data_IF_678048152061
#
_entry.id   IF_678048152061
#
_cell.length_a   1.000
_cell.length_b   1.000
_cell.length_c   1.000
_cell.angle_alpha   90.00
_cell.angle_beta   90.00
_cell.angle_gamma   90.00
#
_symmetry.space_group_name_H-M   'P 1'
#
loop_
_entity.id
_entity.type
_entity.pdbx_description
1 polymer ?
#
# COMPACT_ATOMS: atom_id res chain seq x y z
N UNK A 1 -32.28 33.29 20.60
CA UNK A 1 -30.82 34.45 21.20
C UNK A 1 -29.78 34.10 20.67
N UNK A 2 -29.01 35.48 20.32
CA UNK A 2 -27.98 35.38 19.62
C UNK A 2 -27.23 36.15 20.74
N UNK A 3 -25.93 35.84 20.71
CA UNK A 3 -24.75 36.63 20.64
C UNK A 3 -23.46 35.57 20.25
N UNK A 4 -22.39 36.67 20.46
CA UNK A 4 -21.81 37.25 19.11
C UNK A 4 -20.64 36.12 19.39
N UNK A 5 -19.71 36.04 17.91
CA UNK A 5 -18.55 34.67 18.31
C UNK A 5 -17.26 36.16 18.68
N UNK A 6 -16.96 36.02 20.08
CA UNK A 6 -15.91 36.73 20.47
C UNK A 6 -14.41 36.77 19.48
N UNK A 7 -14.01 37.66 19.02
CA UNK A 7 -12.70 37.58 18.39
C UNK A 7 -11.28 37.40 19.48
N UNK A 8 -10.06 36.68 19.08
CA UNK A 8 -9.05 37.19 19.89
C UNK A 8 -8.89 35.81 20.66
N UNK A 9 -8.58 34.86 20.40
CA UNK A 9 -7.09 34.21 21.34
C UNK A 9 -6.24 33.92 20.41
N UNK A 10 -4.89 35.05 19.96
CA UNK A 10 -3.70 35.03 19.45
C UNK A 10 -3.12 33.69 19.60
N UNK A 11 -2.91 32.89 18.69
CA UNK A 11 -1.41 32.91 18.08
C UNK A 11 -0.33 32.63 18.71
N UNK A 12 -0.29 31.24 18.93
CA UNK A 12 0.91 30.68 18.98
C UNK A 12 0.78 29.50 18.28
N UNK A 13 0.97 29.67 16.83
CA UNK A 13 1.38 28.72 15.66
C UNK A 13 2.98 29.03 15.59
N UNK A 14 3.68 27.65 16.48
CA UNK A 14 4.70 27.72 16.29
C UNK A 14 5.06 26.42 16.46
N UNK A 15 4.95 25.27 15.61
CA UNK A 15 5.10 23.75 15.52
C UNK A 15 4.80 23.59 14.25
N UNK A 16 5.63 23.76 13.15
CA UNK A 16 5.68 23.26 11.69
C UNK A 16 5.46 21.95 11.80
N UNK A 17 3.81 21.29 10.96
CA UNK A 17 3.89 20.21 10.98
C UNK A 17 2.41 19.47 10.40
N UNK A 18 2.39 19.77 8.41
CA UNK A 18 1.35 19.70 8.32
C UNK A 18 0.15 19.25 9.04
N UNK A 19 -1.03 19.47 8.86
CA UNK A 19 -2.28 18.90 8.76
C UNK A 19 -2.57 18.54 7.29
N UNK A 20 -2.84 17.28 6.92
CA UNK A 20 -4.10 16.91 6.03
C UNK A 20 -3.72 15.22 6.20
N UNK A 21 -5.13 14.58 6.79
CA UNK A 21 -6.48 14.08 6.06
C UNK A 21 -5.71 12.03 6.80
N UNK A 22 -6.55 11.57 7.14
CA UNK A 22 -6.96 10.34 7.80
C UNK A 22 -6.04 9.14 7.81
N UNK A 23 -4.69 9.41 8.36
CA UNK A 23 -3.84 8.64 8.94
C UNK A 23 -4.01 8.85 10.35
N UNK A 24 -4.01 7.43 10.75
CA UNK A 24 -4.24 6.60 12.14
C UNK A 24 -2.86 7.10 13.17
N UNK A 25 -1.85 7.50 13.04
CA UNK A 25 -1.11 7.58 13.08
C UNK A 25 -0.06 8.81 12.68
N UNK A 26 0.98 9.53 13.67
CA UNK A 26 1.85 10.47 13.05
C UNK A 26 3.34 10.22 12.25
N UNK A 27 3.68 10.26 11.98
CA UNK A 27 5.13 10.07 11.28
C UNK A 27 5.83 10.22 12.17
N UNK A 28 6.48 10.88 13.79
CA UNK A 28 6.85 11.12 15.22
C UNK A 28 6.71 9.84 15.45
N UNK A 29 5.23 9.34 15.62
CA UNK A 29 4.96 7.77 16.33
C UNK A 29 5.16 6.58 15.52
N UNK A 30 5.70 6.71 14.73
CA UNK A 30 6.18 5.22 14.05
C UNK A 30 7.84 5.10 14.09
N UNK A 31 8.75 5.96 14.43
CA UNK A 31 9.76 5.91 14.75
C UNK A 31 10.64 4.92 15.14
N UNK A 32 11.79 4.51 15.68
CA UNK A 32 12.69 3.70 16.20
C UNK A 32 11.96 4.05 17.52
N UNK A 33 11.67 4.94 18.18
CA UNK A 33 10.83 5.32 19.56
C UNK A 33 9.79 4.75 19.22
N UNK A 34 9.02 4.83 18.52
CA UNK A 34 7.57 4.85 18.43
C UNK A 34 6.88 3.84 19.45
N UNK A 35 5.67 4.18 19.11
CA UNK A 35 4.28 3.08 20.20
C UNK A 35 3.98 1.76 18.91
N UNK A 36 5.43 0.72 20.02
CA UNK A 36 4.95 -0.85 19.33
C UNK A 36 4.17 -0.99 20.19
N UNK A 37 2.89 -2.05 19.83
CA UNK A 37 2.36 -3.07 20.00
C UNK A 37 2.70 -4.06 20.42
N UNK A 38 2.71 -4.47 21.43
CA UNK A 38 3.52 -6.10 21.82
C UNK A 38 2.83 -7.44 21.25
N UNK A 39 1.67 -7.20 20.55
CA UNK A 39 1.57 -8.47 19.67
C UNK A 39 2.62 -9.14 18.82
N UNK A 40 2.57 -9.97 18.69
CA UNK A 40 4.02 -10.95 18.12
C UNK A 40 4.04 -10.64 16.55
N UNK A 41 5.23 -9.95 16.26
CA UNK A 41 5.73 -9.01 15.50
C UNK A 41 5.68 -9.59 13.76
N UNK A 42 4.30 -9.04 13.50
CA UNK A 42 3.37 -9.68 12.04
C UNK A 42 4.80 -8.99 10.97
N UNK A 43 5.75 -8.33 10.98
CA UNK A 43 6.63 -8.22 10.48
C UNK A 43 7.89 -9.59 10.43
N UNK A 44 7.66 -10.21 11.21
CA UNK A 44 8.68 -11.53 11.27
C UNK A 44 8.02 -12.98 11.15
N UNK A 45 6.96 -12.97 10.66
CA UNK A 45 6.13 -14.53 10.27
C UNK A 45 6.70 -14.51 8.64
N UNK A 46 6.75 -15.14 8.03
CA UNK A 46 6.65 -15.92 7.06
C UNK A 46 5.63 -15.47 6.11
N UNK A 47 5.50 -14.77 5.27
CA UNK A 47 4.31 -14.48 4.59
C UNK A 47 4.25 -16.19 3.79
N UNK A 48 2.51 -16.54 4.56
CA UNK A 48 2.53 -17.87 3.71
C UNK A 48 1.98 -17.73 2.27
N UNK A 49 2.58 -18.32 0.99
CA UNK A 49 1.92 -17.96 0.36
C UNK A 49 0.36 -18.72 0.12
N UNK A 50 -0.86 -18.72 0.05
CA UNK A 50 -1.76 -19.12 -0.23
C UNK A 50 -2.06 -19.86 -1.61
N UNK A 51 -2.38 -21.14 -1.70
CA UNK A 51 -3.07 -21.17 -2.72
C UNK A 51 -3.97 -20.19 -3.66
N UNK A 52 -3.06 -20.37 -5.27
CA UNK A 52 -3.73 -19.71 -6.04
C UNK A 52 -5.23 -19.56 -6.54
N UNK A 53 -5.84 -18.84 -6.89
CA UNK A 53 -7.31 -19.01 -7.27
C UNK A 53 -7.19 -19.55 -8.56
N UNK A 54 -8.58 -20.20 -9.22
CA UNK A 54 -8.23 -20.51 -10.22
C UNK A 54 -8.10 -19.76 -11.35
N UNK A 55 -9.12 -18.34 -11.27
CA UNK A 55 -8.98 -17.49 -12.25
C UNK A 55 -7.27 -16.72 -12.14
N UNK A 56 -6.51 -16.68 -11.59
CA UNK A 56 -4.97 -16.27 -11.38
C UNK A 56 -4.35 -17.25 -12.14
N UNK A 57 -4.52 -18.34 -11.84
CA UNK A 57 -3.83 -19.76 -12.88
C UNK A 57 -4.31 -19.26 -14.56
N UNK A 58 -5.34 -19.34 -14.66
CA UNK A 58 -6.09 -18.61 -15.96
C UNK A 58 -4.82 -17.62 -16.59
N UNK A 59 -4.90 -16.64 -15.87
CA UNK A 59 -4.01 -15.41 -16.42
C UNK A 59 -2.68 -15.46 -16.52
N UNK A 60 -2.13 -16.49 -15.93
CA UNK A 60 -0.63 -17.02 -15.72
C UNK A 60 -0.53 -18.08 -16.49
N UNK A 61 -1.49 -19.19 -17.14
CA UNK A 61 -1.60 -19.73 -18.11
C UNK A 61 -1.76 -19.03 -19.79
N UNK A 62 -2.56 -18.18 -19.62
CA UNK A 62 -2.81 -17.28 -20.58
C UNK A 62 -1.03 -16.08 -21.68
N UNK A 63 -0.51 -15.56 -20.17
CA UNK A 63 0.68 -15.18 -20.47
C UNK A 63 1.75 -15.79 -21.13
N UNK A 64 2.18 -17.69 -20.27
CA UNK A 64 2.93 -18.07 -20.69
C UNK A 64 2.61 -18.40 -22.26
N UNK A 65 1.31 -18.56 -22.61
CA UNK A 65 0.85 -19.38 -23.91
C UNK A 65 1.03 -18.44 -25.04
N UNK A 66 0.91 -16.93 -24.70
CA UNK A 66 1.39 -15.67 -25.63
C UNK A 66 2.58 -15.25 -25.65
N UNK A 67 3.34 -15.94 -24.54
CA UNK A 67 4.80 -14.95 -24.54
C UNK A 67 5.43 -16.64 -25.71
N UNK A 68 5.12 -17.74 -25.05
CA UNK A 68 5.67 -19.08 -25.54
C UNK A 68 5.35 -19.13 -27.48
N UNK A 69 4.07 -18.40 -27.68
CA UNK A 69 3.59 -18.45 -29.40
C UNK A 69 4.17 -17.38 -30.20
N UNK A 70 4.27 -16.04 -29.45
CA UNK A 70 5.11 -15.10 -29.84
C UNK A 70 6.96 -15.44 -29.97
N UNK A 71 7.21 -16.39 -29.18
CA UNK A 71 8.25 -16.77 -29.42
C UNK A 71 8.62 -18.12 -30.36
N UNK A 72 7.29 -18.30 -30.80
CA UNK A 72 7.34 -19.39 -31.44
C UNK A 72 7.37 -18.93 -32.85
N UNK A 73 6.35 -18.14 -33.21
CA UNK A 73 6.06 -17.25 -34.47
C UNK A 73 7.34 -16.35 -35.23
N UNK A 74 7.62 -15.76 -34.04
CA UNK A 74 9.11 -14.60 -34.22
C UNK A 74 10.47 -15.71 -34.70
N UNK A 75 10.61 -16.57 -33.80
CA UNK A 75 12.21 -17.69 -33.71
C UNK A 75 11.79 -18.72 -35.32
N UNK A 76 10.46 -18.90 -35.55
CA UNK A 76 9.91 -20.50 -36.09
C UNK A 76 9.30 -19.48 -37.26
N UNK A 77 8.85 -19.08 -38.05
CA UNK A 77 8.59 -18.03 -39.18
C UNK A 77 7.27 -19.34 -40.29
N UNK A 78 7.73 -20.85 -39.91
CA UNK A 78 7.24 -21.24 -40.75
C UNK A 78 6.51 -22.73 -39.91
N UNK A 79 6.58 -22.78 -38.75
CA UNK A 79 5.74 -23.51 -37.96
C UNK A 79 4.83 -23.87 -37.59
N UNK A 80 3.87 -22.98 -39.05
CA UNK A 80 2.63 -22.67 -38.95
C UNK A 80 2.37 -22.50 -40.62
#
# INVERSE_FOLDING_TARGET
MSRVPSPEADDDRDGDGDGDGEWRFGVDDVGPDGIIDDEPEFEQLPIEPGSPRAENIVFVLLGVLLAVGLIVVTVYPGAF
#
